data_IF_363751337471
#
_entry.id   IF_363751337471
#
_cell.length_a   1.000
_cell.length_b   1.000
_cell.length_c   1.000
_cell.angle_alpha   90.00
_cell.angle_beta   90.00
_cell.angle_gamma   90.00
#
_symmetry.space_group_name_H-M   'P 1'
#
loop_
_entity.id
_entity.type
_entity.pdbx_description
1 polymer ?
#
# COMPACT_ATOMS: atom_id res chain seq x y z
N UNK A 1 11.70 15.56 0.38
CA UNK A 1 13.30 15.34 0.66
C UNK A 1 13.89 14.40 -0.91
N UNK A 2 13.49 13.17 -0.29
CA UNK A 2 13.81 12.09 -1.91
C UNK A 2 13.50 12.63 -3.35
N UNK A 3 13.16 13.36 -3.55
CA UNK A 3 12.27 13.92 -5.07
C UNK A 3 13.64 15.06 -5.38
N UNK A 4 13.86 16.12 -3.99
CA UNK A 4 14.41 17.29 -4.60
C UNK A 4 15.80 17.11 -4.01
N UNK A 5 16.28 16.00 -3.03
CA UNK A 5 17.99 16.06 -2.43
C UNK A 5 18.13 14.35 -2.33
N UNK A 6 18.24 13.70 -3.82
CA UNK A 6 18.49 12.15 -3.47
C UNK A 6 20.12 11.95 -2.92
N UNK A 7 20.62 12.85 -3.48
CA UNK A 7 22.58 12.46 -3.38
C UNK A 7 22.68 12.97 -1.85
N UNK A 8 21.56 13.48 -1.14
CA UNK A 8 21.64 13.73 0.60
C UNK A 8 21.98 12.80 1.03
N UNK A 9 21.08 12.15 0.95
CA UNK A 9 20.20 10.55 1.35
C UNK A 9 21.01 9.21 1.04
N UNK A 10 21.69 9.06 -0.03
CA UNK A 10 22.45 8.29 -0.84
C UNK A 10 23.58 7.54 0.99
N UNK A 11 24.56 8.44 1.51
CA UNK A 11 25.21 7.64 2.42
C UNK A 11 24.90 7.30 3.75
N UNK A 12 23.20 8.15 4.04
CA UNK A 12 22.60 7.26 5.10
C UNK A 12 21.34 6.43 4.83
N UNK A 13 21.26 6.33 3.35
CA UNK A 13 20.19 5.19 2.95
C UNK A 13 19.71 4.24 3.98
N UNK A 14 21.11 3.44 4.26
CA UNK A 14 21.16 1.82 5.06
C UNK A 14 20.12 2.21 6.10
N UNK A 15 20.76 2.97 6.78
CA UNK A 15 19.55 3.73 8.01
C UNK A 15 18.26 4.00 7.65
N UNK A 16 18.08 4.56 6.93
CA UNK A 16 16.80 5.10 6.23
C UNK A 16 15.79 4.06 5.95
N UNK A 17 16.32 2.89 5.12
CA UNK A 17 16.17 2.08 5.01
C UNK A 17 15.68 0.87 5.98
N UNK A 18 16.53 0.82 7.12
CA UNK A 18 15.90 -0.25 8.57
C UNK A 18 15.18 0.86 9.39
N UNK A 19 15.09 1.88 9.39
CA UNK A 19 13.85 3.04 9.88
C UNK A 19 12.70 2.70 9.52
N UNK A 20 12.43 3.04 7.88
CA UNK A 20 11.37 2.23 7.24
C UNK A 20 10.69 0.83 7.22
N UNK A 21 11.79 0.06 7.38
CA UNK A 21 11.05 -1.62 7.75
C UNK A 21 10.46 -1.14 8.97
N UNK A 22 11.05 -1.34 9.99
CA UNK A 22 10.67 -0.90 11.20
C UNK A 22 9.39 -0.07 11.22
N UNK A 23 9.35 1.14 10.70
CA UNK A 23 8.00 1.24 10.59
C UNK A 23 7.06 0.75 9.73
N UNK A 24 7.21 0.16 8.71
CA UNK A 24 6.51 -0.78 7.86
C UNK A 24 5.91 -1.44 8.63
N UNK A 25 6.43 -2.28 9.66
CA UNK A 25 6.19 -3.49 10.30
C UNK A 25 4.64 -3.01 11.11
N UNK A 26 4.92 -1.91 11.81
CA UNK A 26 3.70 -1.15 12.51
C UNK A 26 2.35 -1.81 12.11
N UNK A 27 1.40 -2.29 13.01
CA UNK A 27 0.29 -2.57 12.31
C UNK A 27 -0.84 -1.32 12.54
N UNK A 28 -0.36 0.07 12.85
CA UNK A 28 -1.20 0.97 12.79
C UNK A 28 -1.04 2.14 12.41
N UNK A 29 -0.04 1.44 11.04
CA UNK A 29 0.58 2.34 9.90
C UNK A 29 -0.89 2.85 8.75
N UNK A 30 -0.96 3.78 8.74
CA UNK A 30 -2.04 3.60 7.31
C UNK A 30 -1.66 3.28 6.17
N UNK A 31 -2.58 2.90 4.77
CA UNK A 31 -2.12 2.57 3.75
C UNK A 31 -1.26 3.30 3.16
N UNK A 32 -1.41 5.03 3.09
CA UNK A 32 -1.21 6.08 2.78
C UNK A 32 0.18 6.25 3.24
N UNK A 33 0.21 6.62 4.64
CA UNK A 33 1.65 6.27 5.17
C UNK A 33 2.57 5.31 4.52
N UNK A 34 2.05 4.07 4.13
CA UNK A 34 3.14 2.82 4.28
C UNK A 34 3.14 3.06 2.63
N UNK A 35 2.74 3.65 1.88
CA UNK A 35 2.95 3.86 0.60
C UNK A 35 4.10 5.32 -0.06
N UNK A 36 3.65 5.99 0.82
CA UNK A 36 4.54 7.03 0.79
C UNK A 36 6.28 6.92 1.41
N UNK A 37 5.88 5.95 2.21
CA UNK A 37 7.58 5.52 2.53
C UNK A 37 8.17 4.56 1.96
N UNK A 38 7.44 3.53 1.40
CA UNK A 38 7.85 2.64 0.19
C UNK A 38 8.53 3.59 -1.11
N UNK A 39 7.66 4.42 -1.79
CA UNK A 39 7.56 5.60 -2.58
C UNK A 39 9.00 6.12 -2.45
N UNK A 40 9.20 6.66 -0.91
CA UNK A 40 10.77 7.71 -0.91
C UNK A 40 11.77 6.41 -1.08
N UNK A 41 11.78 6.01 -0.43
CA UNK A 41 12.80 4.34 -0.71
C UNK A 41 12.69 3.95 -2.53
N UNK A 42 11.89 3.90 -3.02
CA UNK A 42 12.25 3.64 -4.49
C UNK A 42 12.94 4.57 -5.09
N UNK A 43 12.47 6.06 -4.80
CA UNK A 43 12.64 7.40 -5.40
C UNK A 43 14.53 7.18 -5.20
N UNK A 44 14.89 7.41 -3.51
CA UNK A 44 16.33 7.45 -3.60
C UNK A 44 16.94 6.05 -4.53
N UNK A 45 16.52 5.42 -4.22
CA UNK A 45 17.15 3.73 -5.08
C UNK A 45 17.27 4.11 -6.61
N UNK A 46 16.75 4.94 -7.63
CA UNK A 46 16.96 5.47 -8.60
C UNK A 46 18.39 5.59 -8.63
N UNK A 47 18.79 6.45 -7.79
CA UNK A 47 19.87 7.12 -7.87
C UNK A 47 21.44 6.15 -7.38
N UNK A 48 21.63 5.15 -7.36
CA UNK A 48 22.46 3.87 -7.01
C UNK A 48 23.14 3.29 -8.09
N UNK A 49 22.53 3.87 -9.60
CA UNK A 49 23.38 3.31 -10.59
C UNK A 49 23.73 2.18 -10.68
N UNK A 50 22.77 0.88 -10.05
CA UNK A 50 23.45 -0.14 -10.22
C UNK A 50 22.21 -1.27 -10.05
N UNK A 51 21.94 -1.81 -11.28
CA UNK A 51 20.52 -2.52 -11.40
C UNK A 51 20.08 -3.62 -10.43
N UNK A 52 21.20 -4.19 -10.08
CA UNK A 52 21.83 -5.59 -9.27
C UNK A 52 21.00 -5.29 -7.74
N UNK A 53 21.35 -3.80 -7.16
CA UNK A 53 21.07 -3.21 -5.90
C UNK A 53 19.90 -2.85 -5.87
N UNK A 54 19.32 -2.06 -7.23
CA UNK A 54 17.89 -1.67 -7.34
C UNK A 54 16.58 -2.46 -7.57
N UNK A 55 17.02 -3.86 -8.30
CA UNK A 55 16.04 -4.82 -8.46
C UNK A 55 15.98 -5.37 -7.27
N UNK A 56 17.21 -5.82 -6.22
CA UNK A 56 16.93 -6.55 -5.06
C UNK A 56 16.52 -5.68 -4.09
N UNK A 57 16.22 -4.40 -3.81
CA UNK A 57 15.68 -3.32 -3.14
C UNK A 57 14.05 -3.03 -3.49
N UNK A 58 13.86 -3.75 -5.02
CA UNK A 58 12.68 -3.06 -5.09
C UNK A 58 11.66 -4.37 -4.88
N UNK A 59 12.09 -5.92 -4.87
CA UNK A 59 11.78 -7.07 -4.15
C UNK A 59 11.27 -7.05 -2.79
N UNK A 60 12.48 -6.46 -1.56
CA UNK A 60 12.24 -6.10 -0.74
C UNK A 60 10.67 -5.20 -0.07
N UNK A 61 10.92 -4.11 -1.03
CA UNK A 61 9.90 -3.35 -1.17
C UNK A 61 8.60 -3.58 -1.12
N UNK A 62 8.05 -3.71 -2.15
CA UNK A 62 7.11 -4.79 -2.70
C UNK A 62 6.89 -5.94 -1.95
N UNK A 63 8.07 -6.68 -1.01
CA UNK A 63 7.47 -8.01 -0.15
C UNK A 63 6.45 -8.66 -0.83
N UNK A 64 5.69 -8.53 -0.04
CA UNK A 64 4.12 -10.01 0.03
C UNK A 64 3.31 -9.36 -1.11
N UNK A 65 3.22 -8.40 -1.71
CA UNK A 65 2.38 -7.63 -2.10
C UNK A 65 2.15 -8.48 -3.41
N UNK A 66 2.97 -9.39 -4.01
CA UNK A 66 2.72 -10.62 -4.92
C UNK A 66 1.70 -11.34 -4.92
N UNK A 67 1.90 -11.59 -3.52
CA UNK A 67 0.94 -12.92 -2.91
C UNK A 67 -0.02 -12.28 -2.46
N UNK A 68 -0.46 -10.94 -2.13
CA UNK A 68 -1.83 -10.40 -1.85
C UNK A 68 -2.15 -10.17 -3.11
N UNK A 69 -1.85 -9.64 -3.76
CA UNK A 69 -2.36 -9.46 -5.17
C UNK A 69 -3.01 -10.63 -6.21
N UNK A 70 -2.20 -11.95 -6.16
CA UNK A 70 -2.55 -13.53 -6.59
C UNK A 70 -3.84 -13.64 -5.71
N UNK A 71 -3.87 -13.49 -4.26
CA UNK A 71 -4.93 -13.78 -3.74
C UNK A 71 -5.98 -12.66 -3.94
N UNK A 72 -6.26 -11.84 -4.42
CA UNK A 72 -7.20 -11.33 -4.76
C UNK A 72 -7.99 -11.59 -6.41
N UNK A 73 -6.90 -12.09 -7.09
CA UNK A 73 -7.37 -12.51 -8.37
C UNK A 73 -8.85 -13.20 -8.53
N UNK A 74 -9.44 -14.17 -7.53
CA UNK A 74 -10.43 -15.13 -8.10
C UNK A 74 -11.44 -14.11 -7.65
N UNK A 75 -11.23 -12.96 -7.14
CA UNK A 75 -12.42 -11.77 -6.61
C UNK A 75 -12.16 -11.22 -7.60
N UNK A 76 -11.46 -11.00 -8.58
CA UNK A 76 -11.06 -10.08 -9.52
C UNK A 76 -12.15 -10.42 -10.82
N UNK A 77 -12.03 -11.66 -11.18
CA UNK A 77 -12.52 -11.86 -12.36
C UNK A 77 -14.26 -11.67 -13.05
N UNK A 78 -15.17 -10.57 -12.06
CA UNK A 78 -16.49 -10.47 -12.52
C UNK A 78 -16.54 -9.10 -11.59
N UNK A 79 -17.62 -8.11 -11.77
CA UNK A 79 -18.46 -7.20 -11.28
C UNK A 79 -18.82 -8.26 -9.63
N UNK A 80 -19.79 -8.88 -9.77
CA UNK A 80 -20.30 -9.42 -8.56
C UNK A 80 -18.82 -10.37 -7.58
N UNK A 81 -18.20 -10.43 -8.16
CA UNK A 81 -17.02 -11.07 -7.41
C UNK A 81 -16.31 -9.92 -6.36
N UNK A 82 -15.89 -8.69 -7.06
CA UNK A 82 -15.68 -7.16 -6.79
C UNK A 82 -16.69 -6.75 -5.56
N UNK A 83 -17.54 -7.01 -6.03
CA UNK A 83 -19.18 -6.51 -5.22
C UNK A 83 -18.69 -6.94 -3.65
N UNK A 84 -18.63 -8.33 -3.31
CA UNK A 84 -18.58 -9.59 -2.56
C UNK A 84 -16.91 -9.17 -1.85
N UNK A 85 -16.04 -9.14 -2.19
CA UNK A 85 -14.75 -8.36 -2.02
C UNK A 85 -15.30 -7.12 -0.55
N UNK A 86 -15.98 -6.29 -1.76
CA UNK A 86 -16.06 -4.61 -1.09
C UNK A 86 -17.01 -4.69 0.14
N UNK A 87 -17.38 -6.01 -0.03
CA UNK A 87 -18.49 -6.39 1.24
C UNK A 87 -19.97 -4.79 0.29
N UNK A 88 -20.21 -4.64 -0.88
CA UNK A 88 -21.61 -3.86 -1.32
C UNK A 88 -22.41 -5.26 -1.53
N UNK A 89 -22.76 -6.54 -1.76
CA UNK A 89 -23.67 -6.91 -1.71
C UNK A 89 -24.26 -7.55 -0.32
N UNK A 90 -23.80 -7.31 0.87
CA UNK A 90 -24.40 -7.17 1.79
C UNK A 90 -25.50 -6.77 1.88
N UNK A 91 -26.16 -7.02 2.87
CA UNK A 91 -28.16 -6.99 3.34
C UNK A 91 -28.02 -5.60 3.99
N UNK A 92 -28.47 -5.24 4.11
CA UNK A 92 -28.76 -3.67 4.49
C UNK A 92 -28.67 -4.51 6.26
N UNK A 93 -28.27 -3.40 6.80
CA UNK A 93 -27.98 -3.23 8.43
C UNK A 93 -28.70 -2.34 8.99
N UNK A 94 -30.29 -2.99 9.50
CA UNK A 94 -31.33 -2.27 9.96
C UNK A 94 -30.75 -1.22 11.03
N UNK A 95 -29.37 -0.88 11.66
CA UNK A 95 -28.48 -0.21 12.49
C UNK A 95 -28.15 0.60 11.77
N UNK A 96 -28.10 1.15 10.43
CA UNK A 96 -27.33 2.21 9.75
C UNK A 96 -28.64 3.48 9.50
N UNK A 97 -27.67 4.17 10.81
CA UNK A 97 -29.36 5.72 10.57
C UNK A 97 -29.08 6.16 9.57
N UNK A 98 -27.95 6.28 8.37
CA UNK A 98 -28.01 6.75 7.16
C UNK A 98 -29.26 6.71 6.33
N UNK A 99 -29.19 5.19 6.34
CA UNK A 99 -30.00 4.22 5.42
C UNK A 99 -31.11 4.48 5.89
N UNK A 100 -31.53 4.34 7.31
CA UNK A 100 -33.04 4.53 7.66
C UNK A 100 -33.71 5.79 7.55
N UNK A 101 -32.60 6.86 7.62
CA UNK A 101 -33.00 7.97 7.47
C UNK A 101 -33.94 8.36 5.53
N UNK A 102 -32.45 7.57 4.56
CA UNK A 102 -33.50 7.77 3.27
C UNK A 102 -34.45 7.04 2.81
N UNK A 103 -35.03 6.06 3.34
CA UNK A 103 -36.02 5.14 3.49
C UNK A 103 -37.33 5.94 4.10
N UNK A 104 -37.11 6.88 4.77
CA UNK A 104 -38.21 7.64 5.81
C UNK A 104 -38.81 8.96 4.41
N UNK A 105 -37.46 9.16 3.63
CA UNK A 105 -37.89 9.99 2.42
C UNK A 105 -38.46 10.07 1.11
N UNK A 106 -38.82 8.54 1.01
CA UNK A 106 -39.35 8.32 -0.39
C UNK A 106 -40.94 7.95 0.20
#
# INVERSE_FOLDING_TARGET
LGSKYPLLLLPVFGRLHELCLNTLARPDLSALESVTLQEALLLVSNHFCCYERQSALVAQVLGDCRERWAALSPHLQSAAGLARLLGLDAPPNEDDPERAQARRTL
#
